data_IF_769883453026
#
_entry.id   IF_769883453026
#
_cell.length_a   1.000
_cell.length_b   1.000
_cell.length_c   1.000
_cell.angle_alpha   90.00
_cell.angle_beta   90.00
_cell.angle_gamma   90.00
#
_symmetry.space_group_name_H-M   'P 1'
#
loop_
_entity.id
_entity.type
_entity.pdbx_description
1 polymer ?
#
# COMPACT_ATOMS: atom_id res chain seq x y z
N UNK A 1 9.85 -46.38 25.72
CA UNK A 1 10.22 -45.44 24.50
C UNK A 1 8.32 -44.80 23.78
N UNK A 2 8.72 -43.25 25.04
CA UNK A 2 7.53 -42.84 24.41
C UNK A 2 8.12 -41.66 22.93
N UNK A 3 7.05 -41.96 21.66
CA UNK A 3 7.42 -41.71 20.80
C UNK A 3 7.36 -39.78 20.96
N UNK A 4 8.10 -38.88 20.61
CA UNK A 4 7.94 -37.95 20.11
C UNK A 4 7.00 -37.20 19.36
N UNK A 5 5.91 -36.39 20.32
CA UNK A 5 4.96 -35.87 19.63
C UNK A 5 5.38 -34.53 18.80
N UNK A 6 4.24 -34.62 17.76
CA UNK A 6 4.72 -33.88 16.87
C UNK A 6 4.55 -32.21 17.54
N UNK A 7 5.57 -31.25 16.79
CA UNK A 7 5.20 -30.09 17.10
C UNK A 7 3.72 -29.34 17.18
N UNK A 8 3.15 -28.77 18.01
CA UNK A 8 1.87 -27.94 17.49
C UNK A 8 2.34 -26.87 16.60
N UNK A 9 0.67 -27.20 15.87
CA UNK A 9 0.95 -26.39 14.39
C UNK A 9 1.21 -24.52 14.80
N UNK A 10 2.00 -24.32 13.99
CA UNK A 10 2.36 -22.79 14.19
C UNK A 10 1.14 -22.11 13.50
N UNK A 11 0.15 -21.71 15.07
CA UNK A 11 -0.98 -20.94 14.30
C UNK A 11 0.03 -19.53 13.84
N UNK A 12 -0.63 -18.70 12.74
CA UNK A 12 -0.33 -17.49 12.39
C UNK A 12 -0.13 -16.55 13.71
N UNK A 13 0.69 -15.72 13.48
CA UNK A 13 0.73 -14.25 14.72
C UNK A 13 -0.59 -13.51 15.01
N UNK A 14 -1.20 -13.41 13.24
CA UNK A 14 -2.43 -12.59 13.52
C UNK A 14 -3.71 -13.35 14.06
N UNK A 15 -3.66 -14.72 14.23
CA UNK A 15 -4.37 -15.55 14.97
C UNK A 15 -4.25 -15.71 16.46
N UNK A 16 -3.17 -15.16 17.08
CA UNK A 16 -2.84 -14.62 18.72
C UNK A 16 -3.53 -13.54 19.21
N UNK A 17 -4.77 -13.16 19.89
CA UNK A 17 -4.73 -12.54 20.38
C UNK A 17 -3.81 -12.32 21.42
N UNK A 18 -2.74 -11.62 21.44
CA UNK A 18 -2.12 -10.60 22.23
C UNK A 18 -2.64 -9.26 23.19
N UNK A 19 -2.08 -10.04 24.75
CA UNK A 19 -2.71 -8.69 25.65
C UNK A 19 -2.46 -7.49 25.24
N UNK A 20 -3.37 -6.73 24.65
CA UNK A 20 -3.53 -5.38 25.01
C UNK A 20 -3.74 -4.71 26.34
N UNK A 21 -2.41 -3.92 26.13
CA UNK A 21 -2.91 -2.71 27.77
C UNK A 21 -4.28 -2.68 28.14
N UNK A 22 -4.58 -2.49 29.20
CA UNK A 22 -6.35 -2.52 29.86
C UNK A 22 -6.84 -0.92 28.89
N UNK A 23 -5.98 0.09 29.23
CA UNK A 23 -6.37 1.03 28.23
C UNK A 23 -6.30 0.69 26.99
N UNK A 24 -5.65 0.26 25.72
CA UNK A 24 -5.35 -0.15 24.51
C UNK A 24 -6.72 -0.83 24.21
N UNK A 25 -7.26 -2.09 25.40
CA UNK A 25 -8.82 -3.02 25.32
C UNK A 25 -9.60 -1.38 25.81
N UNK A 26 -9.35 -0.81 26.36
CA UNK A 26 -10.88 0.13 26.81
C UNK A 26 -10.88 1.26 25.34
N UNK A 27 -9.73 1.58 25.36
CA UNK A 27 -10.05 2.56 24.07
C UNK A 27 -10.82 1.83 23.15
N UNK A 28 -9.77 0.39 22.44
CA UNK A 28 -10.68 -0.55 20.88
C UNK A 28 -12.19 -0.60 21.13
N UNK A 29 -12.92 -0.81 22.24
CA UNK A 29 -13.81 -1.15 22.64
C UNK A 29 -14.93 0.22 22.81
N UNK A 30 -14.39 0.81 23.02
CA UNK A 30 -15.46 2.42 22.64
C UNK A 30 -15.59 3.10 21.58
N UNK A 31 -14.60 2.42 20.62
CA UNK A 31 -14.53 2.93 19.33
C UNK A 31 -15.85 2.35 18.54
N UNK A 32 -16.67 3.20 17.60
CA UNK A 32 -17.08 3.20 16.81
C UNK A 32 -17.10 1.97 15.88
N UNK A 33 -17.76 0.72 15.90
CA UNK A 33 -17.34 -0.57 15.26
C UNK A 33 -18.27 -1.15 14.68
N UNK A 34 -17.87 -1.09 12.65
CA UNK A 34 -18.76 -2.21 11.92
C UNK A 34 -18.13 -3.66 11.66
N UNK A 35 -18.98 -4.56 11.33
CA UNK A 35 -18.36 -5.68 10.20
C UNK A 35 -17.85 -5.21 8.94
N UNK A 36 -16.45 -5.21 8.64
CA UNK A 36 -15.66 -5.37 7.71
C UNK A 36 -16.05 -6.44 6.48
N UNK A 37 -15.17 -6.23 5.56
CA UNK A 37 -15.09 -6.84 4.35
C UNK A 37 -13.83 -7.55 4.09
N UNK A 38 -12.89 -6.75 4.43
CA UNK A 38 -11.62 -7.49 4.59
C UNK A 38 -10.94 -8.03 5.93
N UNK A 39 -10.90 -7.36 7.03
CA UNK A 39 -11.27 -8.25 8.09
C UNK A 39 -12.35 -8.07 8.67
N UNK A 40 -12.40 -8.85 9.27
CA UNK A 40 -13.93 -9.54 10.14
C UNK A 40 -14.22 -8.08 10.69
N UNK A 41 -14.21 -7.27 11.73
CA UNK A 41 -14.16 -6.04 12.75
C UNK A 41 -13.41 -4.75 12.09
N UNK A 42 -14.05 -3.20 12.05
CA UNK A 42 -13.05 -2.42 11.85
C UNK A 42 -13.57 -1.46 12.56
N UNK A 43 -12.52 -0.51 13.59
CA UNK A 43 -12.78 0.03 14.55
C UNK A 43 -12.24 1.69 14.09
N UNK A 44 -13.31 2.53 14.39
CA UNK A 44 -12.99 4.15 13.71
C UNK A 44 -12.72 4.65 14.57
N UNK A 45 -11.21 4.74 14.56
CA UNK A 45 -9.81 5.32 14.96
C UNK A 45 -9.76 6.95 14.38
N UNK A 46 -9.30 7.76 14.86
CA UNK A 46 -9.50 9.35 14.18
C UNK A 46 -9.56 9.57 13.24
N UNK A 47 -10.95 8.87 12.49
CA UNK A 47 -11.71 9.33 11.59
C UNK A 47 -11.80 8.48 10.65
N UNK A 48 -10.72 7.62 10.89
CA UNK A 48 -9.93 6.10 9.86
C UNK A 48 -11.06 5.31 10.19
N UNK A 49 -11.23 3.86 9.49
CA UNK A 49 -11.36 2.72 10.24
C UNK A 49 -10.31 1.28 9.87
N UNK A 50 -9.71 1.02 10.87
CA UNK A 50 -8.77 -0.24 10.89
C UNK A 50 -9.18 -1.35 11.60
N UNK A 51 -8.43 -2.36 11.04
CA UNK A 51 -8.79 -4.21 11.52
C UNK A 51 -8.21 -3.77 12.99
N UNK A 52 -8.73 -4.34 13.88
CA UNK A 52 -8.68 -5.10 15.07
C UNK A 52 -7.49 -5.27 15.12
N UNK A 53 -7.23 -6.26 14.28
CA UNK A 53 -5.60 -7.22 14.35
C UNK A 53 -4.14 -5.54 13.74
N UNK A 54 -4.68 -4.38 13.48
CA UNK A 54 -3.65 -3.09 13.22
C UNK A 54 -3.83 -2.41 14.32
N UNK A 55 -4.89 -2.43 15.03
CA UNK A 55 -4.94 -1.30 16.17
C UNK A 55 -4.03 -1.12 16.86
N UNK A 56 -3.57 -2.26 17.05
CA UNK A 56 -2.35 -2.16 18.17
C UNK A 56 -0.92 -1.68 17.64
N UNK A 57 -0.69 -2.26 16.42
CA UNK A 57 0.70 -1.82 16.22
C UNK A 57 0.45 -0.37 15.49
N UNK A 58 -0.89 0.48 15.57
CA UNK A 58 -0.81 1.59 15.14
C UNK A 58 -0.76 2.66 16.23
N UNK A 59 -1.37 2.04 17.82
CA UNK A 59 -1.07 2.66 18.79
C UNK A 59 0.14 2.72 19.46
N UNK A 60 1.04 1.57 19.00
CA UNK A 60 2.33 1.19 19.93
C UNK A 60 3.28 2.33 18.68
N UNK A 61 2.97 1.97 17.07
CA UNK A 61 3.62 2.91 16.30
C UNK A 61 3.40 4.35 16.85
N UNK A 62 2.42 5.03 17.08
CA UNK A 62 2.23 6.53 16.60
C UNK A 62 3.07 7.27 18.62
N UNK A 63 3.12 6.08 19.93
CA UNK A 63 3.64 6.16 21.01
C UNK A 63 5.30 5.93 20.84
N UNK A 64 5.77 5.14 20.22
CA UNK A 64 7.01 4.85 20.15
C UNK A 64 8.18 4.60 19.03
N UNK A 65 7.30 5.27 17.72
CA UNK A 65 8.04 5.09 16.40
C UNK A 65 8.67 6.97 16.69
N UNK A 66 9.78 6.80 16.31
CA UNK A 66 11.06 8.11 16.65
C UNK A 66 11.81 8.17 15.28
N UNK A 67 10.82 9.00 14.23
CA UNK A 67 11.64 9.32 12.91
C UNK A 67 12.86 10.04 12.83
N UNK A 68 13.76 9.89 11.73
CA UNK A 68 14.86 10.39 12.01
C UNK A 68 14.34 11.44 10.13
N UNK A 69 15.33 12.61 10.81
CA UNK A 69 15.34 13.30 9.30
C UNK A 69 15.49 12.43 7.85
N UNK A 70 16.54 11.35 8.21
CA UNK A 70 17.04 10.69 6.85
C UNK A 70 16.22 9.59 6.65
N UNK A 71 14.98 9.29 7.32
CA UNK A 71 13.68 8.47 7.44
C UNK A 71 13.42 9.11 5.94
N UNK A 72 12.55 7.43 5.49
CA UNK A 72 11.88 7.45 3.91
C UNK A 72 10.65 6.90 4.32
N UNK A 73 9.48 7.45 4.42
CA UNK A 73 8.56 6.82 4.78
C UNK A 73 7.25 6.61 3.52
N UNK A 74 7.13 5.67 3.31
CA UNK A 74 5.79 4.88 1.83
C UNK A 74 4.78 4.98 2.32
N UNK A 75 4.04 5.73 1.80
CA UNK A 75 2.32 6.11 2.34
C UNK A 75 1.57 5.62 1.12
N UNK A 76 0.69 4.64 1.43
CA UNK A 76 -0.72 4.64 0.37
C UNK A 76 -1.51 3.82 1.12
N UNK A 77 -2.83 3.86 0.28
CA UNK A 77 -4.01 3.31 0.86
C UNK A 77 -4.15 1.85 0.34
N UNK A 78 -4.31 0.66 1.20
CA UNK A 78 -4.23 -0.64 0.90
C UNK A 78 -4.61 -0.97 -1.09
N UNK A 79 -3.58 -1.59 -1.36
CA UNK A 79 -3.45 -1.99 -2.94
C UNK A 79 -3.53 -0.69 -3.84
N UNK A 80 -3.15 0.36 -3.84
CA UNK A 80 -2.54 1.21 -4.53
C UNK A 80 -1.61 1.25 -4.91
N UNK A 81 -0.86 0.13 -5.23
CA UNK A 81 0.65 -0.22 -5.61
C UNK A 81 1.89 -0.27 -4.71
N UNK A 82 1.58 -0.55 -3.39
CA UNK A 82 2.70 -0.52 -2.36
C UNK A 82 3.37 -1.40 -2.57
N UNK A 83 3.80 -2.29 -3.06
CA UNK A 83 4.23 -3.81 -3.46
C UNK A 83 5.59 -3.37 -4.48
N UNK A 84 4.63 -2.72 -5.13
CA UNK A 84 5.55 -1.70 -6.35
C UNK A 84 6.58 -1.05 -6.00
N UNK A 85 5.95 0.55 -5.73
CA UNK A 85 6.62 1.42 -4.65
C UNK A 85 8.01 0.99 -3.75
N UNK A 86 7.66 0.11 -2.58
CA UNK A 86 8.75 -0.91 -2.04
C UNK A 86 9.76 -1.52 -2.69
N UNK A 87 9.35 -1.90 -3.74
CA UNK A 87 10.50 -2.36 -4.70
C UNK A 87 11.48 -1.36 -5.21
N UNK A 88 10.75 -0.46 -5.66
CA UNK A 88 11.17 0.91 -6.58
C UNK A 88 12.18 1.64 -5.21
N UNK A 89 11.67 1.88 -4.29
CA UNK A 89 12.06 3.09 -3.18
C UNK A 89 13.45 2.31 -2.93
N UNK A 90 13.16 0.78 -2.27
CA UNK A 90 14.68 -0.20 -2.15
C UNK A 90 15.93 -0.11 -3.28
N UNK A 91 15.05 -0.43 -4.32
CA UNK A 91 16.49 -0.58 -4.99
C UNK A 91 17.22 0.86 -5.63
N UNK A 92 16.32 2.20 -5.63
CA UNK A 92 16.68 3.32 -5.73
C UNK A 92 17.44 3.64 -4.69
N UNK A 93 17.42 3.35 -3.58
CA UNK A 93 17.79 4.13 -2.41
C UNK A 93 19.10 3.47 -1.55
N UNK A 94 19.01 1.87 -2.23
CA UNK A 94 19.96 0.99 -2.45
C UNK A 94 20.91 0.62 -3.12
N UNK A 95 21.05 1.14 -4.63
CA UNK A 95 21.52 1.20 -5.90
C UNK A 95 22.79 1.30 -5.64
N UNK A 96 23.52 1.91 -4.88
CA UNK A 96 25.27 1.71 -4.62
C UNK A 96 25.43 0.45 -4.06
N UNK A 97 24.95 0.37 -2.72
CA UNK A 97 24.93 -0.94 -1.95
C UNK A 97 25.19 -2.56 -3.09
N UNK A 98 24.48 -2.27 -4.10
CA UNK A 98 23.94 -3.38 -4.40
C UNK A 98 24.16 -3.43 -6.20
N UNK A 99 25.68 -3.25 -6.01
CA UNK A 99 25.52 -2.94 -7.55
C UNK A 99 26.20 -3.94 -8.65
N UNK A 100 25.86 -5.48 -8.00
CA UNK A 100 25.90 -6.58 -8.81
C UNK A 100 24.17 -6.76 -9.28
N UNK A 101 23.76 -6.61 -10.09
CA UNK A 101 21.55 -6.96 -10.36
C UNK A 101 21.89 -8.53 -10.15
N UNK A 102 22.87 -9.50 -9.87
CA UNK A 102 22.28 -10.94 -9.75
C UNK A 102 22.33 -10.96 -8.25
N UNK A 103 22.86 -10.11 -7.86
CA UNK A 103 22.75 -10.42 -5.83
C UNK A 103 21.96 -9.73 -5.07
N UNK A 104 21.12 -8.61 -6.04
CA UNK A 104 20.13 -7.77 -5.32
C UNK A 104 18.67 -8.72 -4.71
N UNK A 105 18.90 -7.98 -3.32
CA UNK A 105 18.19 -8.45 -2.37
C UNK A 105 16.76 -9.27 -2.81
N UNK A 106 16.06 -7.97 -3.59
CA UNK A 106 14.58 -8.40 -4.33
C UNK A 106 14.44 -9.53 -5.41
N UNK A 107 15.46 -9.95 -5.53
CA UNK A 107 15.17 -11.39 -6.24
C UNK A 107 15.36 -12.72 -5.50
N UNK A 108 15.65 -12.27 -4.05
CA UNK A 108 15.72 -13.65 -3.11
C UNK A 108 14.26 -12.83 -2.09
N UNK A 109 14.52 -11.94 -1.47
CA UNK A 109 13.12 -11.83 -0.63
C UNK A 109 12.10 -10.52 -1.56
N UNK A 110 10.84 -11.14 -0.62
CA UNK A 110 9.62 -9.71 -0.72
C UNK A 110 9.97 -8.62 -0.27
N UNK A 111 9.62 -7.84 -1.36
CA UNK A 111 9.47 -6.37 -1.11
C UNK A 111 9.13 -5.84 0.41
N UNK A 112 7.92 -6.59 1.08
CA UNK A 112 7.40 -6.42 1.99
C UNK A 112 8.28 -6.58 3.06
N UNK A 113 9.26 -7.29 3.43
CA UNK A 113 10.30 -7.90 4.04
C UNK A 113 11.57 -6.68 4.14
N UNK A 114 11.72 -6.23 2.87
CA UNK A 114 12.71 -4.88 2.77
C UNK A 114 12.42 -3.78 3.15
N UNK A 115 11.15 -3.50 2.88
CA UNK A 115 10.79 -2.22 3.40
C UNK A 115 9.14 -2.71 4.28
N UNK A 116 9.98 -2.84 5.87
CA UNK A 116 8.52 -3.48 7.00
C UNK A 116 7.34 -2.28 6.72
N UNK A 117 6.44 -2.59 6.81
CA UNK A 117 5.30 -1.56 7.47
C UNK A 117 5.30 -1.11 9.15
N UNK A 118 5.23 -0.24 8.86
CA UNK A 118 5.55 0.23 10.95
C UNK A 118 4.02 -0.35 11.91
N UNK A 119 2.74 -0.52 11.42
CA UNK A 119 1.94 -0.79 11.94
C UNK A 119 1.62 -2.09 11.80
N UNK A 120 2.30 -2.69 11.19
CA UNK A 120 1.89 -4.61 11.09
C UNK A 120 2.97 -5.64 11.09
N UNK A 121 4.17 -4.95 10.93
CA UNK A 121 5.53 -5.64 10.78
C UNK A 121 6.37 -5.42 12.36
N UNK A 122 6.17 -4.14 12.06
CA UNK A 122 7.33 -3.73 13.51
C UNK A 122 7.00 -3.21 14.81
N UNK A 123 5.64 -2.79 14.71
CA UNK A 123 4.87 -2.69 16.20
C UNK A 123 3.75 -3.58 16.06
N UNK A 124 3.95 -4.62 15.87
CA UNK A 124 3.05 -5.75 16.07
C UNK A 124 3.10 -6.46 17.31
N UNK A 125 4.52 -6.46 17.49
CA UNK A 125 4.91 -7.60 18.96
C UNK A 125 5.07 -6.32 19.84
N UNK A 126 4.24 -6.02 21.47
CA UNK A 126 4.44 -5.01 21.81
C UNK A 126 5.55 -5.83 23.42
N UNK A 127 5.38 -6.66 23.51
CA UNK A 127 6.69 -7.48 24.12
C UNK A 127 7.57 -6.80 24.21
N UNK A 128 8.38 -6.68 22.84
CA UNK A 128 9.86 -6.64 22.24
C UNK A 128 9.42 -4.90 21.21
N UNK A 129 9.57 -3.96 22.64
CA UNK A 129 9.79 -3.04 21.89
C UNK A 129 11.19 -2.48 20.41
N UNK A 130 10.51 -2.67 18.73
CA UNK A 130 11.80 -2.86 17.95
C UNK A 130 12.86 -1.32 18.20
N UNK A 131 14.34 -2.33 18.64
CA UNK A 131 15.44 -1.57 18.67
C UNK A 131 15.62 -0.86 16.96
N UNK A 132 15.15 -0.20 16.14
CA UNK A 132 15.66 0.54 15.20
C UNK A 132 16.86 1.19 15.44
N UNK A 133 17.52 1.85 15.89
CA UNK A 133 18.90 2.08 16.16
C UNK A 133 20.12 1.55 15.71
N UNK A 134 19.92 0.18 15.14
CA UNK A 134 20.84 -0.74 14.49
C UNK A 134 20.53 -0.37 12.96
N UNK A 135 19.62 -0.43 12.69
CA UNK A 135 19.34 0.07 11.04
C UNK A 135 19.98 1.21 10.19
N UNK A 136 20.64 0.95 9.36
CA UNK A 136 21.59 1.90 8.86
C UNK A 136 20.70 3.01 8.13
N UNK A 137 20.67 4.31 8.17
CA UNK A 137 20.38 5.68 7.55
C UNK A 137 20.77 4.97 6.34
N UNK A 138 19.77 5.48 4.90
CA UNK A 138 18.48 6.18 5.29
C UNK A 138 17.72 4.79 5.63
N UNK A 139 16.88 5.19 6.79
CA UNK A 139 15.83 3.66 6.51
C UNK A 139 14.70 4.22 6.39
N UNK A 140 13.76 2.82 5.43
CA UNK A 140 12.91 2.79 4.57
C UNK A 140 12.07 1.84 5.40
N UNK A 141 10.99 2.85 5.30
CA UNK A 141 9.92 2.04 6.33
C UNK A 141 8.48 2.51 5.15
N UNK A 142 7.23 1.74 5.76
CA UNK A 142 5.62 2.07 5.06
C UNK A 142 4.67 2.11 5.82
N UNK A 143 3.71 2.59 5.51
CA UNK A 143 2.24 2.58 6.35
C UNK A 143 1.37 2.64 5.41
N UNK A 144 0.21 2.15 6.01
CA UNK A 144 -1.25 2.89 5.74
C UNK A 144 -1.84 3.66 6.12
N UNK A 145 -1.47 3.85 7.45
CA UNK A 145 -1.90 4.83 8.34
C UNK A 145 -2.31 6.06 7.16
N UNK A 146 -3.49 6.59 7.80
CA UNK A 146 -3.89 8.35 7.34
C UNK A 146 -2.89 8.91 7.87
N UNK A 147 -3.22 10.49 7.08
CA UNK A 147 -2.11 11.64 7.75
C UNK A 147 -2.60 11.54 9.15
N UNK A 148 -3.43 12.09 9.49
CA UNK A 148 -3.69 12.41 10.92
C UNK A 148 -3.21 11.01 12.05
N UNK A 149 -2.89 10.14 11.67
CA UNK A 149 -2.48 8.69 12.68
C UNK A 149 -1.54 8.62 12.46
N UNK A 150 -0.37 9.15 11.58
CA UNK A 150 1.00 9.07 11.51
C UNK A 150 1.75 9.46 13.14
N UNK A 151 2.48 8.92 13.30
CA UNK A 151 3.03 9.61 14.45
C UNK A 151 3.72 11.11 14.14
N UNK A 152 3.89 11.85 15.48
CA UNK A 152 4.10 12.99 15.49
C UNK A 152 5.55 13.48 15.45
N UNK A 153 6.35 12.10 15.71
CA UNK A 153 7.70 12.29 15.14
C UNK A 153 8.15 12.19 13.27
N UNK A 154 6.91 11.62 12.87
CA UNK A 154 6.96 12.04 11.17
C UNK A 154 6.55 13.18 10.53
N UNK A 155 5.66 13.96 11.59
CA UNK A 155 5.13 15.19 11.05
C UNK A 155 6.27 16.07 11.26
N UNK A 156 7.04 16.39 12.41
CA UNK A 156 7.88 17.26 12.42
C UNK A 156 9.28 17.11 12.09
N UNK A 157 9.83 15.81 11.84
CA UNK A 157 11.75 15.26 12.00
C UNK A 157 12.06 15.95 10.79
N UNK A 158 11.01 15.94 9.56
CA UNK A 158 11.87 16.36 8.03
C UNK A 158 11.97 15.10 7.05
N UNK A 159 11.70 14.09 7.44
CA UNK A 159 12.10 12.83 7.28
C UNK A 159 11.13 12.42 5.57
N UNK A 160 11.60 12.08 4.84
CA UNK A 160 10.85 12.17 3.22
C UNK A 160 9.34 10.82 3.49
N UNK A 161 8.38 11.81 3.03
CA UNK A 161 7.01 10.97 2.73
C UNK A 161 6.94 10.89 1.50
N UNK A 162 6.42 9.88 0.98
CA UNK A 162 6.04 9.45 -0.61
C UNK A 162 5.02 8.57 -0.62
N UNK A 163 4.00 9.41 -0.57
CA UNK A 163 2.69 8.67 -1.16
C UNK A 163 2.26 8.23 -2.47
N UNK A 164 1.76 7.45 -2.66
CA UNK A 164 1.56 6.57 -3.99
C UNK A 164 -0.15 6.58 -3.39
N UNK A 165 -1.04 7.42 -4.65
CA UNK A 165 -2.56 7.50 -4.76
C UNK A 165 -2.96 6.89 -6.13
N UNK A 166 -3.82 5.86 -5.92
CA UNK A 166 -4.43 5.36 -7.39
C UNK A 166 -5.96 5.48 -7.54
N UNK A 167 -6.33 4.86 -8.30
CA UNK A 167 -7.86 5.27 -8.93
C UNK A 167 -8.46 4.74 -8.02
N UNK A 168 -9.68 5.03 -6.99
CA UNK A 168 -10.39 4.54 -6.39
C UNK A 168 -11.13 2.98 -6.68
N UNK A 169 -11.89 3.43 -8.05
CA UNK A 169 -12.47 1.65 -8.56
C UNK A 169 -11.21 0.58 -8.56
N UNK A 170 -10.52 0.99 -9.27
CA UNK A 170 -8.68 -0.10 -9.40
C UNK A 170 -8.38 -0.30 -8.01
N UNK A 171 -8.54 0.44 -7.34
CA UNK A 171 -7.85 0.00 -5.80
C UNK A 171 -8.98 -0.90 -4.95
N UNK A 172 -10.04 -0.53 -5.52
CA UNK A 172 -11.50 -1.20 -4.49
C UNK A 172 -11.23 -2.92 -5.61
N UNK A 173 -11.42 -2.85 -6.42
CA UNK A 173 -11.27 -4.26 -7.79
C UNK A 173 -9.94 -4.79 -6.64
N UNK A 174 -8.52 -4.44 -7.18
CA UNK A 174 -7.70 -5.11 -6.47
C UNK A 174 -7.50 -5.23 -4.64
N UNK A 175 -8.68 -4.56 -4.08
CA UNK A 175 -8.44 -5.08 -2.51
C UNK A 175 -9.44 -6.27 -2.55
N UNK A 176 -10.63 -6.10 -3.12
CA UNK A 176 -11.79 -7.24 -3.70
C UNK A 176 -10.87 -8.59 -3.69
N UNK A 177 -10.27 -8.78 -4.72
CA UNK A 177 -9.80 -10.05 -4.82
C UNK A 177 -8.23 -10.31 -4.10
N UNK A 178 -8.19 -9.06 -3.58
CA UNK A 178 -7.10 -9.48 -2.28
C UNK A 178 -7.66 -10.47 -1.23
N UNK A 179 -8.96 -9.67 -0.69
CA UNK A 179 -9.21 -9.77 0.60
C UNK A 179 -10.21 -11.38 -0.06
N UNK A 180 -10.66 -11.78 -1.06
CA UNK A 180 -11.28 -13.11 -1.31
C UNK A 180 -10.14 -14.30 -1.27
N UNK A 181 -8.70 -13.71 -1.31
CA UNK A 181 -7.44 -14.78 -1.66
C UNK A 181 -7.02 -15.08 0.43
N UNK A 182 -7.58 -14.56 0.99
CA UNK A 182 -6.91 -14.42 1.96
C UNK A 182 -8.14 -14.97 3.04
N UNK A 183 -9.39 -15.23 2.28
CA UNK A 183 -10.38 -15.86 2.80
C UNK A 183 -9.79 -17.31 3.48
N UNK A 184 -10.11 -17.67 4.08
CA UNK A 184 -10.40 -19.49 4.70
C UNK A 184 -11.08 -20.66 3.46
N UNK A 185 -10.64 -20.93 3.19
CA UNK A 185 -10.97 -22.13 2.02
C UNK A 185 -12.36 -22.94 2.06
N UNK A 186 -13.35 -22.77 1.29
CA UNK A 186 -14.88 -23.01 2.21
C UNK A 186 -15.50 -21.82 2.47
N UNK A 187 -15.07 -20.49 2.85
CA UNK A 187 -15.71 -19.41 3.39
C UNK A 187 -16.74 -18.66 2.58
N UNK A 188 -16.46 -19.17 1.28
CA UNK A 188 -17.02 -18.72 -0.03
C UNK A 188 -16.56 -17.32 -0.72
N UNK A 189 -16.55 -16.34 -1.60
CA UNK A 189 -16.21 -15.55 -2.37
C UNK A 189 -17.32 -14.13 -1.74
N UNK A 190 -16.97 -13.02 -1.40
CA UNK A 190 -17.53 -11.80 -0.26
C UNK A 190 -18.74 -10.99 -2.08
N UNK A 191 -19.03 -10.93 -1.42
CA UNK A 191 -20.35 -10.14 -2.38
C UNK A 191 -19.55 -8.88 -2.97
N UNK A 192 -19.22 -8.89 -3.93
CA UNK A 192 -19.02 -7.79 -4.58
C UNK A 192 -19.88 -6.06 -4.46
N UNK A 193 -20.64 -6.62 -4.66
CA UNK A 193 -21.40 -5.43 -4.28
C UNK A 193 -21.76 -5.21 -2.83
N UNK A 194 -21.73 -6.03 -1.99
CA UNK A 194 -21.86 -5.28 -0.35
C UNK A 194 -20.28 -4.69 -0.18
N UNK A 195 -19.29 -5.24 -0.98
CA UNK A 195 -17.83 -4.60 -0.80
C UNK A 195 -17.57 -3.39 -0.47
N UNK A 196 -18.75 -2.87 -1.92
CA UNK A 196 -18.44 -2.03 -3.09
C UNK A 196 -19.17 -0.93 -2.29
N UNK A 197 -20.37 -1.07 -1.71
CA UNK A 197 -21.45 -0.22 -1.04
C UNK A 197 -20.74 0.16 0.33
N UNK A 198 -20.09 -0.78 1.10
CA UNK A 198 -19.09 -0.62 2.45
C UNK A 198 -17.82 0.35 1.95
N UNK A 199 -17.07 0.09 0.97
CA UNK A 199 -16.21 1.31 0.23
C UNK A 199 -16.27 2.37 -0.17
N UNK A 200 -17.52 2.72 -0.77
CA UNK A 200 -18.06 3.79 -1.08
C UNK A 200 -18.18 4.96 0.22
N UNK A 201 -18.92 4.11 1.39
CA UNK A 201 -19.17 4.56 2.49
C UNK A 201 -18.17 5.06 3.41
N UNK A 202 -16.92 4.14 3.25
CA UNK A 202 -15.51 4.79 3.39
C UNK A 202 -15.25 3.86 4.35
N UNK A 203 -16.69 2.40 4.67
CA UNK A 203 -15.90 1.22 5.55
C UNK A 203 -15.13 0.17 4.92
N UNK A 204 -14.35 0.61 5.03
CA UNK A 204 -12.33 -0.14 4.46
C UNK A 204 -11.79 0.27 5.51
N UNK A 205 -10.59 -1.12 5.30
CA UNK A 205 -9.11 -0.96 6.07
C UNK A 205 -8.32 0.42 5.20
N UNK A 206 -8.06 1.13 6.66
CA UNK A 206 -7.42 2.87 6.39
C UNK A 206 -8.53 4.02 5.45
N UNK A 207 -10.03 3.44 5.49
CA UNK A 207 -10.87 4.08 5.08
C UNK A 207 -11.43 5.25 5.67
N UNK A 208 -12.17 6.64 5.45
CA UNK A 208 -12.20 6.54 3.75
C UNK A 208 -11.43 6.55 2.89
N UNK A 209 -11.07 5.97 1.78
CA UNK A 209 -10.49 6.25 1.12
C UNK A 209 -9.70 7.65 0.51
N UNK A 210 -10.81 8.44 0.22
CA UNK A 210 -10.49 9.48 -0.34
C UNK A 210 -10.35 10.38 0.47
N UNK A 211 -10.38 10.53 1.82
CA UNK A 211 -9.97 11.28 2.83
C UNK A 211 -8.59 11.09 3.43
N UNK A 212 -8.51 9.67 3.08
CA UNK A 212 -7.02 9.39 3.29
C UNK A 212 -6.33 10.15 1.91
N UNK A 213 -6.26 9.92 0.62
CA UNK A 213 -5.69 10.31 -0.05
C UNK A 213 -5.68 12.04 0.15
N UNK A 214 -6.53 12.64 0.70
CA UNK A 214 -6.81 14.46 0.42
C UNK A 214 -5.70 15.09 2.22
N UNK A 215 -5.57 14.02 3.21
CA UNK A 215 -4.41 13.95 4.15
C UNK A 215 -3.36 14.41 3.73
N UNK A 216 -2.72 13.27 2.74
CA UNK A 216 -1.54 13.48 1.81
C UNK A 216 -1.18 14.48 0.32
N UNK A 217 -2.44 14.68 0.18
CA UNK A 217 -2.22 15.68 -0.81
C UNK A 217 -2.12 17.12 -0.49
N UNK A 218 -2.95 17.51 0.74
CA UNK A 218 -2.64 18.83 1.18
C UNK A 218 -1.32 18.69 2.33
N UNK A 219 -0.88 17.76 2.65
CA UNK A 219 0.89 17.88 3.26
C UNK A 219 1.25 17.87 1.83
N UNK A 220 1.23 17.00 0.64
CA UNK A 220 2.46 17.87 0.24
C UNK A 220 2.49 19.29 -0.84
N UNK A 221 1.24 19.98 -0.54
CA UNK A 221 0.98 21.28 -0.91
C UNK A 221 1.82 21.84 -0.05
N UNK A 222 1.73 21.79 1.26
CA UNK A 222 2.53 22.26 2.52
C UNK A 222 3.69 22.00 2.50
N UNK A 223 4.47 20.49 2.44
CA UNK A 223 5.53 20.84 2.70
C UNK A 223 6.17 20.01 2.02
N UNK A 224 6.08 20.38 0.12
CA UNK A 224 6.60 19.91 -1.05
C UNK A 224 8.12 19.26 -0.93
N UNK A 225 9.15 19.94 -0.22
CA UNK A 225 10.40 19.50 0.36
C UNK A 225 10.52 18.23 0.99
N UNK A 226 9.93 17.64 1.79
CA UNK A 226 9.51 16.59 2.86
C UNK A 226 8.38 15.55 2.10
N UNK A 227 7.42 16.26 1.76
CA UNK A 227 6.29 14.92 0.75
C UNK A 227 6.04 15.23 -0.65
N UNK A 228 6.24 14.27 -1.01
CA UNK A 228 5.55 14.03 -2.71
C UNK A 228 4.84 12.92 -2.98
N UNK A 229 3.74 13.54 -3.75
CA UNK A 229 2.64 12.98 -4.09
C UNK A 229 2.66 12.20 -5.56
N UNK A 230 2.79 11.26 -5.77
CA UNK A 230 2.43 10.29 -7.22
C UNK A 230 1.30 9.79 -7.53
N UNK A 231 0.88 9.45 -8.25
CA UNK A 231 -0.30 8.67 -9.28
C UNK A 231 0.10 7.64 -9.59
N UNK A 232 -0.45 6.82 -9.32
CA UNK A 232 0.05 4.94 -9.51
C UNK A 232 -0.11 5.16 -11.23
N UNK A 233 -0.81 5.46 -11.64
CA UNK A 233 -1.30 5.82 -13.16
C UNK A 233 -0.42 6.71 -13.75
N UNK A 234 -0.16 7.69 -13.35
CA UNK A 234 1.07 8.25 -14.09
C UNK A 234 2.60 7.84 -14.33
N UNK A 235 3.02 7.20 -13.14
CA UNK A 235 4.02 6.10 -12.60
C UNK A 235 3.82 5.30 -13.45
N UNK A 236 2.85 4.47 -14.09
CA UNK A 236 2.82 3.61 -15.05
C UNK A 236 2.96 4.00 -16.34
N UNK A 237 2.34 4.91 -16.38
CA UNK A 237 2.76 5.50 -17.81
C UNK A 237 4.39 6.24 -18.08
N UNK A 238 4.76 6.80 -17.53
CA UNK A 238 5.97 7.34 -17.43
C UNK A 238 6.88 6.54 -15.95
N UNK A 239 7.13 5.51 -16.23
CA UNK A 239 7.81 4.81 -14.66
C UNK A 239 9.24 5.70 -14.93
N UNK A 240 9.89 5.74 -15.94
CA UNK A 240 11.34 6.59 -15.64
C UNK A 240 11.43 8.07 -15.48
N UNK A 241 10.41 8.67 -15.76
CA UNK A 241 10.40 10.24 -15.21
C UNK A 241 9.85 10.17 -13.96
N UNK A 242 8.55 9.24 -13.59
CA UNK A 242 8.61 9.23 -12.00
C UNK A 242 9.62 8.96 -11.36
N UNK A 243 10.96 7.40 -11.55
CA UNK A 243 11.81 7.40 -11.06
C UNK A 243 12.67 8.14 -10.37
N UNK A 244 12.98 8.86 -12.14
CA UNK A 244 14.20 10.21 -11.93
C UNK A 244 13.28 11.15 -10.77
N UNK A 245 12.48 11.53 -10.66
CA UNK A 245 11.41 12.72 -9.55
C UNK A 245 11.68 11.88 -8.63
N UNK A 246 11.54 10.52 -8.20
CA UNK A 246 11.61 10.04 -6.90
C UNK A 246 13.10 10.71 -6.63
N UNK A 247 14.38 10.11 -7.58
CA UNK A 247 15.78 10.41 -7.05
C UNK A 247 15.92 11.83 -6.58
N UNK A 248 15.91 12.61 -7.54
CA UNK A 248 15.47 14.15 -7.05
C UNK A 248 15.14 14.35 -5.80
N UNK A 249 13.79 13.74 -5.23
CA UNK A 249 13.43 14.65 -3.77
C UNK A 249 13.51 13.96 -2.85
N UNK A 250 14.20 12.43 -3.04
CA UNK A 250 14.85 11.99 -1.98
C UNK A 250 16.36 11.88 -1.78
N UNK A 251 17.06 13.37 -2.49
CA UNK A 251 18.20 13.41 -2.19
C UNK A 251 19.59 13.28 -3.10
N UNK A 252 19.46 12.04 -3.90
CA UNK A 252 20.09 11.08 -4.65
C UNK A 252 19.85 11.10 -6.24
N UNK A 253 19.91 11.88 -6.78
CA UNK A 253 19.12 12.36 -8.38
C UNK A 253 20.33 11.16 -9.23
N UNK A 254 20.23 10.29 -10.22
CA UNK A 254 21.01 10.31 -10.59
C UNK A 254 21.91 10.75 -11.68
N UNK A 255 23.03 9.81 -11.70
CA UNK A 255 24.32 10.94 -12.48
C UNK A 255 24.09 10.96 -13.82
N UNK A 256 25.09 11.82 -14.38
CA UNK A 256 25.34 11.21 -16.20
C UNK A 256 25.80 9.95 -16.36
N UNK A 257 26.40 9.76 -15.81
CA UNK A 257 27.04 8.23 -15.61
C UNK A 257 26.25 6.74 -15.77
N UNK A 258 25.35 7.71 -14.51
CA UNK A 258 24.08 6.17 -13.93
C UNK A 258 23.25 6.55 -15.14
N UNK A 259 22.96 7.74 -15.54
CA UNK A 259 21.96 7.57 -17.13
C UNK A 259 22.13 6.88 -18.47
N UNK A 260 24.05 6.99 -19.01
CA UNK A 260 24.62 6.46 -19.62
C UNK A 260 24.48 4.91 -19.86
N UNK A 261 24.48 4.59 -18.15
CA UNK A 261 25.00 2.89 -18.10
C UNK A 261 23.86 2.08 -17.82
N UNK A 262 22.41 3.03 -17.76
CA UNK A 262 20.79 1.92 -18.00
C UNK A 262 20.87 2.24 -16.91
N UNK A 263 21.22 2.78 -15.19
CA UNK A 263 20.85 2.06 -14.41
C UNK A 263 19.48 2.26 -14.08
N UNK A 264 18.58 3.81 -14.35
CA UNK A 264 16.87 3.81 -14.60
C UNK A 264 16.75 2.84 -15.20
N UNK A 265 16.65 2.00 -16.55
CA UNK A 265 16.35 0.78 -16.66
C UNK A 265 16.54 -0.52 -16.66
N UNK A 266 17.59 -0.66 -15.43
CA UNK A 266 18.14 -1.56 -14.71
C UNK A 266 16.78 -1.69 -13.71
N UNK A 267 16.68 -0.35 -12.53
CA UNK A 267 16.00 -0.92 -11.61
C UNK A 267 14.52 -0.87 -12.00
N UNK A 268 13.66 -0.63 -13.00
CA UNK A 268 12.71 -0.99 -13.89
C UNK A 268 12.21 -1.83 -13.83
N UNK A 269 13.14 -2.84 -15.06
CA UNK A 269 13.57 -3.80 -14.70
C UNK A 269 13.36 -4.75 -13.58
N UNK A 270 14.24 -4.42 -13.24
CA UNK A 270 14.07 -5.41 -11.59
C UNK A 270 13.11 -5.46 -11.44
N UNK A 271 12.23 -4.45 -11.13
CA UNK A 271 11.01 -3.44 -10.19
C UNK A 271 9.70 -4.21 -11.59
N UNK A 272 9.98 -4.54 -12.44
CA UNK A 272 8.92 -4.72 -13.31
C UNK A 272 8.07 -5.71 -12.36
N UNK A 273 6.69 -5.44 -12.51
CA UNK A 273 5.85 -6.55 -12.89
C UNK A 273 5.94 -7.74 -12.91
N UNK A 274 6.41 -8.03 -14.46
CA UNK A 274 6.42 -9.23 -14.53
C UNK A 274 7.95 -9.79 -14.23
N UNK A 275 9.43 -9.08 -14.10
CA UNK A 275 10.38 -9.79 -12.87
C UNK A 275 9.88 -10.10 -11.95
N UNK A 276 8.85 -9.49 -11.03
CA UNK A 276 9.07 -9.49 -9.68
C UNK A 276 8.29 -10.57 -9.30
N UNK A 277 6.43 -10.65 -9.79
CA UNK A 277 5.69 -11.98 -10.13
C UNK A 277 6.17 -12.89 -10.15
N UNK A 278 7.48 -13.33 -11.33
CA UNK A 278 7.78 -14.81 -11.75
C UNK A 278 9.51 -14.92 -11.02
N UNK A 279 9.72 -14.71 -9.57
CA UNK A 279 10.66 -14.66 -8.92
C UNK A 279 10.03 -15.86 -7.92
N UNK A 280 10.89 -16.71 -7.62
CA UNK A 280 10.44 -18.21 -6.78
C UNK A 280 9.95 -17.72 -5.58
N UNK A 281 10.55 -16.45 -4.69
CA UNK A 281 10.39 -15.93 -3.35
C UNK A 281 8.79 -15.32 -3.53
N UNK A 282 8.13 -14.91 -4.99
CA UNK A 282 7.31 -14.49 -4.97
C UNK A 282 6.27 -15.24 -5.22
N UNK A 283 6.74 -16.35 -6.01
CA UNK A 283 5.48 -17.64 -6.11
C UNK A 283 4.97 -18.53 -5.45
N UNK A 284 5.79 -18.20 -3.88
CA UNK A 284 5.93 -19.61 -3.27
C UNK A 284 6.12 -19.22 -1.80
N UNK A 285 6.83 -17.97 -2.00
CA UNK A 285 7.18 -17.63 -0.36
C UNK A 285 6.03 -17.08 0.41
N UNK A 286 6.31 -17.56 1.81
CA UNK A 286 5.54 -16.70 3.03
C UNK A 286 5.77 -15.62 4.07
N UNK A 287 5.14 -14.55 4.14
CA UNK A 287 5.60 -13.62 4.95
C UNK A 287 5.59 -14.57 6.32
N UNK A 288 6.29 -14.11 7.37
CA UNK A 288 6.52 -14.29 8.77
C UNK A 288 4.81 -13.93 9.35
N UNK A 289 3.92 -13.13 8.65
CA UNK A 289 2.60 -12.77 9.11
C UNK A 289 1.70 -14.03 8.61
N UNK A 290 2.05 -15.21 7.86
CA UNK A 290 1.86 -16.36 7.19
C UNK A 290 0.88 -15.73 5.70
N UNK A 291 0.91 -14.66 5.33
CA UNK A 291 0.30 -14.60 4.21
C UNK A 291 1.19 -15.01 2.95
N UNK A 292 0.98 -15.98 2.06
CA UNK A 292 1.18 -16.23 0.62
C UNK A 292 1.94 -14.66 -0.52
N UNK A 293 2.63 -15.07 -0.85
CA UNK A 293 3.61 -13.45 -1.58
C UNK A 293 2.96 -13.79 -2.52
N UNK A 294 2.15 -14.89 -3.05
CA UNK A 294 1.60 -14.82 -4.54
C UNK A 294 0.44 -13.85 -4.96
N UNK A 295 -0.09 -13.56 -3.54
CA UNK A 295 -1.19 -12.72 -3.08
C UNK A 295 -1.02 -11.08 -3.63
N UNK A 296 0.14 -10.74 -3.49
CA UNK A 296 0.08 -8.88 -3.63
C UNK A 296 0.45 -9.01 -5.07
N UNK A 297 0.64 -9.82 -5.85
CA UNK A 297 0.81 -9.93 -7.87
C UNK A 297 -0.52 -10.76 -8.46
N UNK A 298 -1.27 -9.17 -8.88
CA UNK A 298 -2.09 -9.98 -9.69
C UNK A 298 -2.39 -9.81 -11.59
N UNK A 299 -2.70 -8.72 -11.59
CA UNK A 299 -2.23 -7.78 -12.99
C UNK A 299 -1.54 -7.14 -13.51
N UNK A 300 -1.26 -5.96 -12.05
CA UNK A 300 -0.54 -4.63 -12.45
C UNK A 300 -0.85 -3.62 -13.31
N UNK A 301 -2.10 -3.70 -13.76
CA UNK A 301 -2.90 -3.03 -14.86
C UNK A 301 -3.59 -1.68 -14.30
N UNK A 302 -3.85 -1.11 -15.13
CA UNK A 302 -4.81 0.53 -15.16
C UNK A 302 -5.85 0.26 -15.66
N UNK A 303 -7.55 0.53 -15.14
CA UNK A 303 -8.73 0.32 -15.77
C UNK A 303 -9.48 -1.30 -15.70
N UNK A 304 -8.52 -2.36 -14.71
CA UNK A 304 -9.08 -3.01 -15.19
C UNK A 304 -10.49 -3.15 -14.50
N UNK A 305 -11.11 -2.47 -13.26
CA UNK A 305 -11.85 -2.14 -12.96
C UNK A 305 -13.21 -2.26 -13.89
N UNK A 306 -12.70 -1.91 -15.15
CA UNK A 306 -13.95 -2.28 -16.37
C UNK A 306 -14.39 -3.43 -16.43
N UNK A 307 -13.77 -4.58 -16.15
CA UNK A 307 -14.01 -6.02 -15.97
C UNK A 307 -14.93 -6.31 -14.73
N UNK A 308 -15.21 -5.71 -13.80
CA UNK A 308 -15.34 -5.81 -12.66
C UNK A 308 -17.06 -5.05 -12.16
N UNK A 309 -17.14 -3.96 -12.83
CA UNK A 309 -17.97 -2.76 -12.50
C UNK A 309 -18.79 -2.30 -13.11
N UNK A 310 -19.96 -2.16 -13.29
CA UNK A 310 -20.80 -1.87 -13.92
C UNK A 310 -21.32 -0.55 -14.25
N UNK A 311 -21.32 0.16 -15.24
CA UNK A 311 -21.71 1.86 -15.48
C UNK A 311 -22.54 2.17 -14.11
N UNK A 312 -23.36 1.46 -13.71
CA UNK A 312 -24.32 2.27 -12.97
C UNK A 312 -23.49 2.44 -11.49
N UNK A 313 -22.58 1.24 -10.89
CA UNK A 313 -21.58 0.98 -9.94
C UNK A 313 -20.76 2.05 -9.97
N UNK A 314 -20.01 2.58 -10.99
CA UNK A 314 -19.02 3.50 -11.38
C UNK A 314 -19.50 5.23 -11.02
N UNK A 315 -20.66 5.44 -11.52
CA UNK A 315 -21.36 6.71 -10.51
C UNK A 315 -20.97 7.03 -9.68
N UNK A 316 -21.00 6.26 -8.49
CA UNK A 316 -21.00 6.15 -7.16
C UNK A 316 -19.38 6.83 -7.11
N UNK A 317 -18.58 6.18 -6.69
CA UNK A 317 -17.11 6.50 -6.31
C UNK A 317 -16.73 7.92 -7.41
N UNK A 318 -17.34 7.97 -8.56
CA UNK A 318 -17.28 8.96 -9.60
C UNK A 318 -17.76 10.26 -8.65
N UNK A 319 -19.05 9.86 -8.36
CA UNK A 319 -19.62 11.24 -7.73
C UNK A 319 -18.91 11.74 -6.68
N UNK A 320 -18.56 10.92 -5.39
CA UNK A 320 -17.99 11.10 -4.24
C UNK A 320 -16.44 11.70 -4.71
N UNK A 321 -15.77 11.37 -5.50
CA UNK A 321 -14.38 12.22 -6.03
C UNK A 321 -15.03 12.94 -6.43
N UNK A 322 -15.42 13.68 -7.06
CA UNK A 322 -15.68 14.98 -8.00
C UNK A 322 -15.92 15.75 -6.04
N UNK A 323 -17.10 15.63 -5.87
CA UNK A 323 -17.19 16.22 -4.22
C UNK A 323 -15.83 16.27 -3.23
N UNK A 324 -15.39 15.22 -3.39
CA UNK A 324 -14.49 15.91 -1.58
C UNK A 324 -12.86 16.13 -2.64
N UNK A 325 -12.66 16.13 -3.51
CA UNK A 325 -11.96 16.78 -3.98
C UNK A 325 -12.21 18.05 -5.13
N UNK A 326 -13.45 18.27 -5.05
CA UNK A 326 -14.15 19.87 -5.32
C UNK A 326 -13.06 21.00 -4.33
N UNK A 327 -12.01 21.68 -4.95
CA UNK A 327 -11.71 22.86 -4.40
C UNK A 327 -10.23 22.12 -3.89
N UNK A 328 -9.77 21.38 -4.15
CA UNK A 328 -8.53 20.64 -3.36
C UNK A 328 -7.23 21.27 -4.25
N UNK A 329 -7.71 21.00 -5.49
CA UNK A 329 -7.07 20.76 -6.97
C UNK A 329 -6.15 19.48 -7.28
N UNK A 330 -6.97 18.64 -6.40
CA UNK A 330 -6.44 17.28 -6.92
C UNK A 330 -7.41 16.75 -8.12
N UNK A 331 -6.62 16.59 -9.18
CA UNK A 331 -7.52 16.14 -10.58
C UNK A 331 -7.32 14.75 -10.55
N UNK A 332 -8.87 14.21 -11.18
CA UNK A 332 -8.33 12.89 -11.78
C UNK A 332 -7.58 12.17 -12.56
N UNK A 333 -7.12 11.40 -12.63
CA UNK A 333 -5.74 10.81 -13.98
C UNK A 333 -6.26 10.99 -15.16
N UNK A 334 -7.69 10.04 -15.02
CA UNK A 334 -8.13 9.61 -16.22
C UNK A 334 -9.61 9.96 -15.93
N UNK A 335 -10.48 10.43 -17.47
CA UNK A 335 -12.14 10.62 -16.96
C UNK A 335 -12.07 9.06 -17.84
N UNK A 336 -13.47 8.32 -17.80
CA UNK A 336 -13.97 7.14 -19.03
C UNK A 336 -13.40 7.51 -20.40
N UNK A 337 -13.40 8.88 -20.60
CA UNK A 337 -13.06 9.20 -22.02
C UNK A 337 -11.89 8.60 -22.33
N UNK A 338 -10.43 9.15 -21.29
CA UNK A 338 -9.06 9.28 -21.75
C UNK A 338 -8.78 7.80 -21.19
N UNK A 339 -9.49 6.89 -20.47
CA UNK A 339 -8.69 5.36 -21.02
C UNK A 339 -9.43 4.32 -21.73
N UNK A 340 -9.98 5.28 -23.40
CA UNK A 340 -10.34 4.36 -24.13
C UNK A 340 -9.31 4.67 -25.12
N UNK A 341 -8.72 5.64 -25.10
CA UNK A 341 -7.70 5.72 -26.09
C UNK A 341 -5.97 4.86 -25.01
N UNK A 342 -6.04 5.07 -23.60
CA UNK A 342 -4.91 4.19 -23.11
C UNK A 342 -5.02 2.43 -23.19
N UNK A 343 -6.16 1.93 -23.66
CA UNK A 343 -6.04 0.67 -23.81
C UNK A 343 -5.95 -0.13 -24.90
N UNK A 344 -6.22 0.51 -26.32
CA UNK A 344 -5.39 0.28 -27.44
C UNK A 344 -6.49 -0.94 -28.31
N UNK A 345 -7.47 -1.33 -27.19
CA UNK A 345 -8.24 -2.27 -27.41
C UNK A 345 -10.01 -2.31 -27.19
N UNK A 346 -10.42 -1.47 -27.04
CA UNK A 346 -12.30 -2.24 -27.26
C UNK A 346 -12.84 -2.36 -28.44
N UNK A 347 -13.33 -2.99 -28.77
CA UNK A 347 -13.90 -3.39 -30.36
C UNK A 347 -14.84 -2.33 -30.58
N UNK A 348 -14.83 -2.00 -32.29
CA UNK A 348 -16.40 -0.66 -32.13
C UNK A 348 -17.47 -1.08 -31.75
N UNK A 349 -18.14 -2.47 -31.41
CA UNK A 349 -19.56 -2.84 -31.43
C UNK A 349 -20.22 -1.98 -30.38
N UNK A 350 -19.78 -1.08 -29.30
CA UNK A 350 -20.63 -0.79 -28.26
C UNK A 350 -20.84 0.92 -28.59
N UNK A 351 -21.56 1.12 -30.06
CA UNK A 351 -21.70 2.21 -29.74
C UNK A 351 -22.73 1.97 -31.31
N UNK A 352 -23.96 1.78 -31.07
CA UNK A 352 -25.65 1.82 -31.47
C UNK A 352 -26.49 1.59 -30.59
N UNK A 353 -26.88 3.14 -30.23
CA UNK A 353 -27.77 3.78 -29.77
C UNK A 353 -27.77 4.67 -29.09
N UNK A 354 -28.92 5.53 -28.93
CA UNK A 354 -28.86 6.76 -28.41
C UNK A 354 -28.30 8.02 -29.51
N UNK A 355 -28.66 8.53 -30.33
CA UNK A 355 -29.28 9.76 -30.80
C UNK A 355 -30.52 10.37 -30.05
#
# INVERSE_FOLDING_TARGET
MKTPQPPPPVVSRYLQENELSQEDKDLISSLPTEKGWVANYLHKYQGFWQATTHMQGALACQKHFQALESDILLVTTPKSGTTWLKAILFALVKREHYLDPQRHPLLTENPHVLVPFLEIDVYTDIQVLPDLSSLAPPRLFSTHLPYSSLPDSVKHSGCKVVYLCRDPKDAFVSLWHFANKLRPVGSGASSLADAFDKFCRGVSVSGPFWDHILGFWKESLKRPESAIFIKFEEMKEEPALHLRRLAKFLGCPFSPEEETHGVVDGILRLCSFENLSNLDVNKSGILSSGMENNAFFRKGEVGDWMNYLTTEMVKKPDSITQEKFHGSGLKRVYSIENLRDFNGFIHPWIFMEFN
#
